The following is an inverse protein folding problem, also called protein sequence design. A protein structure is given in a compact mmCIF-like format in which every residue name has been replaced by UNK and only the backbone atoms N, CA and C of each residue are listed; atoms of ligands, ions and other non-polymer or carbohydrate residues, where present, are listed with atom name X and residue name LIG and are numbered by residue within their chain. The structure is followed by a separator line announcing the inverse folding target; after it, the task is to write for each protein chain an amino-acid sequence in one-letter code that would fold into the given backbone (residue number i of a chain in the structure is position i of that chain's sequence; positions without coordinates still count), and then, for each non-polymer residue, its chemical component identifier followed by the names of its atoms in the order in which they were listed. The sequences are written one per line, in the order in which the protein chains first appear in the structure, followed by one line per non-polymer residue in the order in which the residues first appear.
data_IF_563240522264
#
_entry.id   IF_563240522264
#
_cell.length_a   1.000
_cell.length_b   1.000
_cell.length_c   1.000
_cell.angle_alpha   90.00
_cell.angle_beta   90.00
_cell.angle_gamma   90.00
#
_symmetry.space_group_name_H-M   'P 1'
#
loop_
_entity.id
_entity.type
_entity.pdbx_description
1 polymer ?
#
# COMPACT_ATOMS: atom_id res chain seq x y z
N UNK A 1 8.98 -1.82 7.71
CA UNK A 1 8.77 -2.67 6.41
C UNK A 1 7.86 -1.76 5.23
N UNK A 2 9.03 -1.88 4.26
CA UNK A 2 7.90 -1.21 2.72
C UNK A 2 6.74 -2.82 2.39
N UNK A 3 5.58 -2.55 2.49
CA UNK A 3 5.16 -4.27 2.32
C UNK A 3 5.14 -4.71 0.71
N UNK A 4 4.92 -3.89 -0.01
CA UNK A 4 5.49 -4.28 -1.76
C UNK A 4 5.44 -2.87 -2.43
N UNK A 5 6.99 -3.06 -3.12
CA UNK A 5 6.83 -2.33 -4.44
C UNK A 5 5.90 -2.46 -5.22
N UNK A 6 5.58 -1.42 -5.86
CA UNK A 6 4.73 -1.12 -6.99
C UNK A 6 3.65 -2.38 -7.19
N UNK A 7 2.68 -2.18 -6.46
CA UNK A 7 1.63 -3.56 -6.31
C UNK A 7 0.90 -3.03 -7.53
N UNK A 8 0.70 -3.90 -8.69
CA UNK A 8 -0.30 -3.76 -9.99
C UNK A 8 -0.69 -5.29 -10.32
N UNK A 9 -1.87 -4.86 -11.35
CA UNK A 9 -2.09 -5.88 -11.88
C UNK A 9 -2.64 -5.62 -13.02
N UNK A 10 -2.00 -5.93 -14.00
CA UNK A 10 -1.99 -5.05 -15.54
C UNK A 10 -3.57 -5.09 -16.10
N UNK A 11 -4.24 -6.91 -15.66
CA UNK A 11 -5.60 -6.65 -16.26
C UNK A 11 -6.54 -5.85 -15.17
N UNK A 12 -6.02 -4.56 -14.31
CA UNK A 12 -7.14 -3.97 -13.66
C UNK A 12 -6.55 -2.24 -13.51
N UNK A 13 -5.79 -2.29 -14.63
CA UNK A 13 -5.44 -0.97 -14.59
C UNK A 13 -5.99 -0.21 -15.41
N UNK A 14 -6.75 1.44 -14.58
CA UNK A 14 -5.63 2.12 -13.88
C UNK A 14 -5.77 2.30 -12.38
N UNK A 15 -7.16 1.16 -11.72
CA UNK A 15 -7.17 0.64 -10.54
C UNK A 15 -6.24 -0.41 -9.93
N UNK A 16 -5.88 0.47 -8.73
CA UNK A 16 -5.00 -0.57 -7.80
C UNK A 16 -5.91 -1.74 -8.09
N UNK A 17 -5.21 -3.14 -7.71
CA UNK A 17 -5.68 -4.65 -7.47
C UNK A 17 -6.64 -4.45 -6.86
N UNK A 18 -7.50 -5.14 -6.76
CA UNK A 18 -8.72 -5.46 -6.18
C UNK A 18 -8.40 -5.98 -4.51
N UNK A 19 -7.91 -6.90 -5.24
CA UNK A 19 -6.90 -7.43 -3.44
C UNK A 19 -6.26 -7.44 -2.79
N UNK A 20 -5.38 -6.11 -3.18
CA UNK A 20 -4.34 -5.37 -2.59
C UNK A 20 -4.81 -4.84 -0.83
N UNK A 21 -5.66 -4.59 -1.06
CA UNK A 21 -6.36 -3.97 0.44
C UNK A 21 -6.57 -4.62 1.64
N UNK A 22 -7.15 -5.78 1.17
CA UNK A 22 -7.62 -6.93 2.17
C UNK A 22 -6.54 -7.52 2.61
N UNK A 23 -5.73 -8.03 1.59
CA UNK A 23 -3.97 -8.77 1.30
C UNK A 23 -3.18 -7.46 2.88
N UNK A 24 -3.31 -6.29 2.50
CA UNK A 24 -2.48 -5.53 3.07
C UNK A 24 -3.43 -5.22 4.49
N UNK A 25 -4.43 -5.73 4.73
CA UNK A 25 -4.57 -5.48 5.76
C UNK A 25 -4.38 -6.45 7.16
N UNK A 26 -4.28 -7.98 6.33
CA UNK A 26 -4.08 -8.99 6.24
C UNK A 26 -2.70 -8.98 6.98
N UNK A 27 -1.94 -8.36 6.37
CA UNK A 27 -0.51 -8.51 6.31
C UNK A 27 0.01 -7.25 7.53
N UNK A 28 -0.87 -6.28 7.95
CA UNK A 28 -0.28 -5.03 8.75
C UNK A 28 -0.55 -6.40 10.21
N UNK A 29 -1.86 -7.20 10.70
CA UNK A 29 -2.26 -7.98 11.73
C UNK A 29 -1.27 -8.46 11.85
N UNK A 30 -0.47 -9.21 10.56
CA UNK A 30 0.55 -10.09 10.52
C UNK A 30 1.90 -9.59 11.51
N UNK A 31 2.25 -8.33 10.97
CA UNK A 31 3.28 -7.73 11.52
C UNK A 31 2.91 -6.89 13.09
N UNK A 32 1.54 -6.75 13.37
CA UNK A 32 1.98 -6.12 14.58
C UNK A 32 1.41 -6.92 15.68
N UNK A 33 1.13 -8.29 14.88
CA UNK A 33 1.54 -10.11 16.25
C UNK A 33 2.68 -10.26 16.84
N UNK A 34 3.67 -9.22 15.67
CA UNK A 34 5.21 -9.68 16.13
C UNK A 34 5.95 -8.55 16.43
N UNK A 35 5.83 -7.31 15.77
CA UNK A 35 6.42 -6.15 15.96
C UNK A 35 5.19 -4.88 15.99
N UNK A 36 4.73 -4.70 17.05
CA UNK A 36 3.46 -3.77 17.09
C UNK A 36 4.26 -2.50 16.81
N UNK A 37 5.56 -2.24 16.57
CA UNK A 37 6.15 -0.43 16.67
C UNK A 37 6.06 -0.18 15.67
N UNK A 38 6.56 -1.13 14.63
CA UNK A 38 7.60 -1.20 13.26
C UNK A 38 6.49 0.16 11.94
N UNK A 39 7.46 0.73 11.86
CA UNK A 39 7.22 1.80 10.85
C UNK A 39 6.32 1.17 9.29
N UNK A 40 5.40 1.24 8.67
CA UNK A 40 5.05 0.42 8.00
C UNK A 40 4.91 1.65 6.42
N UNK A 41 5.54 1.17 5.20
CA UNK A 41 5.68 1.96 4.32
C UNK A 41 4.97 1.30 3.32
N UNK A 42 3.87 2.18 2.60
CA UNK A 42 2.75 1.24 2.08
C UNK A 42 2.57 2.44 0.61
N UNK A 43 2.34 1.65 -0.43
CA UNK A 43 2.01 2.00 -1.88
C UNK A 43 0.62 1.64 -1.89
N UNK A 44 0.20 2.31 -2.25
CA UNK A 44 -1.50 2.07 -2.99
C UNK A 44 -1.78 1.70 -4.53
N UNK A 45 -0.82 1.75 -5.26
CA UNK A 45 -0.70 0.93 -6.66
C UNK A 45 -2.14 2.05 -7.39
N UNK A 46 -2.37 1.74 -8.54
CA UNK A 46 -1.41 0.66 -8.99
C UNK A 46 0.24 1.20 -9.90
N UNK A 47 1.06 0.16 -9.24
CA UNK A 47 2.42 0.24 -10.49
C UNK A 47 3.37 1.88 -10.26
N UNK A 48 2.94 1.89 -8.69
CA UNK A 48 3.85 3.69 -8.54
C UNK A 48 3.06 4.83 -8.82
N UNK A 49 2.12 4.72 -9.79
CA UNK A 49 0.77 5.70 -9.73
C UNK A 49 0.01 6.16 -8.38
N UNK A 50 0.12 6.99 -8.35
CA UNK A 50 -0.73 7.96 -7.52
C UNK A 50 -2.08 8.52 -8.22
N UNK A 51 -3.12 8.49 -7.32
CA UNK A 51 -4.69 9.17 -7.45
C UNK A 51 -4.92 9.88 -6.28
N UNK A 52 -5.44 10.67 -6.11
CA UNK A 52 -6.00 11.39 -4.77
C UNK A 52 -7.54 10.14 -4.01
N UNK A 53 -8.19 9.57 -5.05
CA UNK A 53 -9.22 8.35 -4.82
C UNK A 53 -7.95 7.68 -3.45
N UNK A 54 -6.63 7.25 -3.99
CA UNK A 54 -5.95 5.93 -3.41
C UNK A 54 -5.86 6.30 -2.01
N UNK A 55 -6.14 7.98 -1.42
CA UNK A 55 -5.56 8.17 0.06
C UNK A 55 -6.74 7.75 0.87
N UNK A 56 -7.37 6.58 0.66
CA UNK A 56 -8.07 5.58 2.37
C UNK A 56 -7.09 5.43 3.45
N UNK A 57 -7.49 5.79 4.51
CA UNK A 57 -6.52 5.56 5.54
C UNK A 57 -6.57 3.97 5.77
N UNK A 58 -5.50 2.97 6.13
CA UNK A 58 -5.35 1.88 6.47
C UNK A 58 -5.99 1.92 7.71
N UNK A 59 -6.11 0.19 8.63
CA UNK A 59 -6.55 0.49 9.76
C UNK A 59 -5.17 0.35 10.94
N UNK A 60 -4.24 1.39 10.78
CA UNK A 60 -3.13 1.29 11.72
C UNK A 60 -2.76 2.83 11.64
N UNK A 61 -2.33 2.64 12.67
CA UNK A 61 -1.82 4.50 13.03
C UNK A 61 -0.12 4.72 12.65
N UNK A 62 0.21 3.65 12.33
CA UNK A 62 2.05 3.85 12.35
C UNK A 62 2.41 3.76 10.96
N UNK A 63 1.58 4.55 9.93
CA UNK A 63 1.52 4.13 8.26
C UNK A 63 1.88 5.18 7.61
N UNK A 64 3.48 5.17 6.44
CA UNK A 64 4.04 6.23 5.41
C UNK A 64 3.21 5.66 4.44
N UNK A 65 2.55 6.16 3.45
CA UNK A 65 2.29 6.71 2.30
C UNK A 65 3.63 6.85 1.10
N UNK A 66 3.95 5.85 0.56
CA UNK A 66 4.65 5.74 -0.70
C UNK A 66 4.68 5.98 -1.76
N UNK A 67 5.01 7.11 -2.57
CA UNK A 67 4.62 7.45 -4.21
C UNK A 67 5.60 7.35 -4.84
N UNK A 68 5.97 7.07 -6.39
CA UNK A 68 7.02 7.51 -7.12
C UNK A 68 6.86 8.18 -8.00
N UNK A 69 7.48 9.41 -7.96
CA UNK A 69 7.49 10.43 -9.17
C UNK A 69 8.44 10.53 -10.14
N UNK A 70 8.31 10.09 -11.34
CA UNK A 70 9.02 9.54 -12.13
C UNK A 70 8.90 11.10 -13.36
N UNK A 71 7.90 11.95 -12.82
CA UNK A 71 7.59 13.24 -13.81
C UNK A 71 8.99 14.17 -13.51
N UNK A 72 9.75 14.87 -14.31
CA UNK A 72 10.28 16.10 -14.07
C UNK A 72 9.50 17.40 -13.51
#
# INVERSE_FOLDING_TARGET
YELLNEPVDWDQVPNAPRQWWPMVVNILHTIRAIDATANIIFEPGPGGMFSSGYLMPLPDTNVIYSFHFYNP
#
